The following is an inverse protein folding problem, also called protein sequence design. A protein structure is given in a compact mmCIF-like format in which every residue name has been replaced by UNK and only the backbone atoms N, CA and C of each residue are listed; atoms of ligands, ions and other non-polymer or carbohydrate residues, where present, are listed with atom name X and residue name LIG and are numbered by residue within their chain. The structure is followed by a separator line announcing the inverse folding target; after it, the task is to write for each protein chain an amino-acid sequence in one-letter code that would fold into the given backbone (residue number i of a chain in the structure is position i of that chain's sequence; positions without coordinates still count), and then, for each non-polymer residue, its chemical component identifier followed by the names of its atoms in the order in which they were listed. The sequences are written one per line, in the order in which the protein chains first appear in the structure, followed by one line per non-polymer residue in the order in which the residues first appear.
data_IF_473045763013
#
_entry.id   IF_473045763013
#
_cell.length_a   1.000
_cell.length_b   1.000
_cell.length_c   1.000
_cell.angle_alpha   90.00
_cell.angle_beta   90.00
_cell.angle_gamma   90.00
#
_symmetry.space_group_name_H-M   'P 1'
#
loop_
_entity.id
_entity.type
_entity.pdbx_description
1 polymer ?
#
# COMPACT_ATOMS: atom_id res chain seq x y z
N UNK A 1 14.76 5.91 -9.60
CA UNK A 1 14.85 4.77 -8.70
C UNK A 1 15.67 5.75 -7.31
N UNK A 2 14.88 5.96 -6.64
CA UNK A 2 14.91 6.71 -5.39
C UNK A 2 15.90 5.39 -4.25
N UNK A 3 16.91 5.32 -4.37
CA UNK A 3 17.58 3.84 -4.01
C UNK A 3 17.49 3.95 -2.32
N UNK A 4 17.69 5.65 -1.78
CA UNK A 4 18.23 5.50 -0.33
C UNK A 4 16.77 4.83 0.72
N UNK A 5 15.83 6.06 0.88
CA UNK A 5 14.83 5.96 1.55
C UNK A 5 14.25 4.76 1.83
N UNK A 6 13.63 4.09 0.48
CA UNK A 6 12.56 3.42 0.32
C UNK A 6 13.74 1.87 0.55
N UNK A 7 15.17 1.68 0.54
CA UNK A 7 15.96 0.31 1.42
C UNK A 7 15.98 0.48 2.82
N UNK A 8 15.53 1.62 3.40
CA UNK A 8 15.75 1.93 4.97
C UNK A 8 14.64 1.36 5.42
N UNK A 9 13.24 1.83 4.58
CA UNK A 9 12.48 1.53 5.17
C UNK A 9 11.91 -0.29 4.79
N UNK A 10 12.02 -0.45 3.98
CA UNK A 10 11.94 -2.13 3.39
C UNK A 10 12.70 -2.36 4.51
N UNK A 11 14.14 -2.38 4.81
CA UNK A 11 14.86 -3.23 5.87
C UNK A 11 14.44 -2.97 7.42
N UNK A 12 13.70 -2.12 7.70
CA UNK A 12 13.26 -1.60 8.90
C UNK A 12 11.61 -2.26 9.07
N UNK A 13 10.94 -2.83 7.70
CA UNK A 13 10.11 -3.60 7.39
C UNK A 13 10.48 -5.10 7.93
N UNK A 14 11.25 -5.52 7.09
CA UNK A 14 11.49 -6.94 6.91
C UNK A 14 12.07 -7.22 8.53
N UNK A 15 13.12 -6.34 9.27
CA UNK A 15 12.97 -6.90 10.42
C UNK A 15 12.06 -6.96 11.66
N UNK A 16 10.79 -5.88 11.23
CA UNK A 16 9.89 -5.94 12.36
C UNK A 16 9.07 -6.94 11.88
N UNK A 17 9.06 -7.69 10.61
CA UNK A 17 8.42 -8.91 10.17
C UNK A 17 8.99 -10.00 10.85
N UNK A 18 10.52 -10.33 10.75
CA UNK A 18 11.15 -11.09 11.31
C UNK A 18 11.04 -10.98 12.62
N UNK A 19 10.90 -10.16 13.60
CA UNK A 19 11.29 -10.11 15.52
C UNK A 19 9.42 -10.80 15.14
N UNK A 20 8.51 -10.27 14.73
CA UNK A 20 6.85 -11.10 15.15
C UNK A 20 6.95 -12.37 14.76
N UNK A 21 7.53 -13.14 13.35
CA UNK A 21 7.41 -14.05 13.30
C UNK A 21 8.19 -14.90 14.07
N UNK A 22 9.01 -14.57 14.64
CA UNK A 22 10.00 -15.54 15.69
C UNK A 22 8.85 -15.72 17.05
N UNK A 23 8.22 -14.47 17.26
CA UNK A 23 6.83 -15.33 17.93
C UNK A 23 6.18 -16.03 17.78
N UNK A 24 5.89 -15.96 16.45
CA UNK A 24 4.92 -16.98 15.61
C UNK A 24 5.44 -18.39 15.47
N UNK A 25 6.46 -18.36 15.07
CA UNK A 25 7.23 -19.88 15.15
C UNK A 25 6.70 -20.74 16.09
N UNK A 26 6.90 -19.93 17.44
CA UNK A 26 7.12 -20.73 18.70
C UNK A 26 5.53 -21.15 19.14
N UNK A 27 4.15 -20.59 18.45
CA UNK A 27 3.41 -20.63 18.75
C UNK A 27 2.73 -22.41 17.60
N UNK A 28 3.12 -21.93 16.46
CA UNK A 28 2.45 -22.42 15.22
C UNK A 28 4.14 -22.71 14.15
N UNK A 29 4.30 -23.55 14.74
CA UNK A 29 5.96 -24.20 14.04
C UNK A 29 5.64 -24.50 12.58
N UNK A 30 4.62 -25.00 12.25
CA UNK A 30 4.29 -26.05 11.08
C UNK A 30 3.40 -24.68 9.95
N UNK A 31 3.06 -24.00 10.24
CA UNK A 31 2.43 -23.26 9.46
C UNK A 31 2.93 -22.34 8.14
N UNK A 32 4.30 -22.04 7.93
CA UNK A 32 5.02 -21.90 7.10
C UNK A 32 6.31 -22.38 7.34
N UNK A 33 7.15 -22.27 6.11
CA UNK A 33 8.69 -21.96 5.78
C UNK A 33 8.91 -21.06 6.85
N UNK A 34 9.41 -21.02 7.87
CA UNK A 34 9.88 -19.67 8.68
C UNK A 34 11.35 -20.15 8.15
N UNK A 35 12.30 -20.72 7.76
CA UNK A 35 13.63 -20.43 7.50
C UNK A 35 13.42 -19.65 6.06
N UNK A 36 12.88 -19.89 5.21
CA UNK A 36 12.80 -18.95 3.77
C UNK A 36 12.69 -17.76 4.17
N UNK A 37 11.48 -17.62 5.37
CA UNK A 37 11.23 -16.12 5.79
C UNK A 37 12.29 -15.60 6.41
N UNK A 38 13.28 -16.40 7.31
CA UNK A 38 14.38 -15.59 8.20
C UNK A 38 15.40 -15.16 7.46
N UNK A 39 15.50 -16.09 5.89
CA UNK A 39 16.67 -15.52 5.16
C UNK A 39 16.26 -14.47 4.00
N UNK A 40 14.97 -14.52 3.91
CA UNK A 40 14.53 -13.23 3.15
C UNK A 40 14.93 -11.85 3.28
N UNK A 41 15.52 -11.40 2.68
CA UNK A 41 16.27 -9.86 2.81
C UNK A 41 15.17 -8.39 2.32
N UNK A 42 14.10 -9.08 1.32
CA UNK A 42 13.28 -8.10 0.83
C UNK A 42 11.48 -8.48 0.85
N UNK A 43 11.14 -7.77 1.39
CA UNK A 43 9.34 -8.03 1.18
C UNK A 43 9.09 -9.02 -0.08
N UNK A 44 9.68 -8.72 -1.34
CA UNK A 44 9.31 -8.94 -2.61
C UNK A 44 9.73 -10.80 -2.29
N UNK A 45 10.94 -11.08 -1.31
CA UNK A 45 11.24 -12.37 -1.38
C UNK A 45 10.00 -12.84 -0.75
N UNK A 46 9.99 -12.67 0.59
CA UNK A 46 9.13 -12.83 1.21
C UNK A 46 7.47 -13.15 1.14
N UNK A 47 6.78 -12.21 0.00
CA UNK A 47 6.17 -12.77 -0.82
C UNK A 47 5.92 -13.23 -2.07
N UNK A 48 7.00 -13.60 -2.27
CA UNK A 48 7.44 -14.81 -3.16
C UNK A 48 7.33 -16.32 -2.94
N UNK A 49 8.17 -16.40 -1.46
CA UNK A 49 8.46 -17.50 -0.86
C UNK A 49 7.57 -17.90 0.07
N UNK A 50 6.63 -17.09 0.22
CA UNK A 50 5.85 -17.21 1.82
C UNK A 50 4.17 -16.86 1.39
N UNK A 51 3.99 -15.12 1.20
CA UNK A 51 2.68 -15.34 1.25
C UNK A 51 1.39 -15.38 0.13
N UNK A 52 2.52 -15.69 -1.11
CA UNK A 52 1.98 -16.23 -2.76
C UNK A 52 1.59 -17.16 -2.87
N UNK A 53 2.40 -18.17 -2.24
CA UNK A 53 2.06 -19.87 -2.14
C UNK A 53 1.06 -19.70 -0.70
N UNK A 54 1.25 -19.58 0.16
CA UNK A 54 -0.15 -19.06 1.37
C UNK A 54 -1.71 -18.73 0.63
N UNK A 55 -1.72 -17.98 -0.35
CA UNK A 55 -2.41 -17.71 -0.78
C UNK A 55 -2.78 -18.06 -2.27
N UNK A 56 -2.21 -19.87 -2.72
CA UNK A 56 -2.22 -20.16 -3.69
C UNK A 56 -2.07 -19.74 -5.15
N UNK A 57 -0.99 -18.88 -4.73
CA UNK A 57 -0.66 -18.36 -5.81
C UNK A 57 0.60 -18.86 -6.54
N UNK A 58 1.71 -18.93 -7.41
CA UNK A 58 2.91 -19.60 -8.34
C UNK A 58 3.60 -18.25 -7.69
N UNK A 59 3.34 -17.06 -7.71
CA UNK A 59 4.80 -16.08 -7.51
C UNK A 59 4.20 -14.94 -6.96
N UNK A 60 4.83 -13.83 -6.31
CA UNK A 60 4.29 -12.47 -5.77
C UNK A 60 4.06 -11.64 -7.20
N UNK A 61 4.21 -11.77 -8.63
CA UNK A 61 4.11 -10.87 -9.38
C UNK A 61 2.43 -11.53 -9.66
N UNK A 62 2.13 -12.82 -9.67
CA UNK A 62 0.43 -13.25 -9.68
C UNK A 62 -0.36 -12.40 -8.47
N UNK A 63 -0.04 -13.15 -7.65
CA UNK A 63 -0.16 -12.82 -6.61
C UNK A 63 -0.70 -10.95 -6.09
N UNK A 64 0.31 -10.56 -6.93
CA UNK A 64 -0.06 -8.36 -6.49
C UNK A 64 -0.98 -8.05 -7.17
N UNK A 65 -0.98 -8.61 -9.05
CA UNK A 65 -1.78 -8.49 -9.75
C UNK A 65 -2.90 -8.75 -9.35
N UNK A 66 -3.59 -9.78 -8.62
CA UNK A 66 -5.02 -9.84 -8.43
C UNK A 66 -5.20 -9.05 -6.92
N UNK A 67 -4.33 -9.02 -5.98
CA UNK A 67 -4.94 -8.48 -5.32
C UNK A 67 -5.29 -6.83 -5.33
N UNK A 68 -4.34 -6.23 -6.43
CA UNK A 68 -4.47 -4.82 -6.85
C UNK A 68 -5.54 -3.96 -7.25
N UNK A 69 -5.70 -3.17 -6.19
CA UNK A 69 -6.90 -2.96 -6.60
C UNK A 69 -7.10 -1.78 -7.94
N UNK A 70 -6.05 -1.16 -8.26
CA UNK A 70 -6.17 -0.72 -9.62
C UNK A 70 -7.21 -1.42 -10.67
N UNK A 71 -7.34 -2.68 -10.46
CA UNK A 71 -8.01 -3.20 -11.82
C UNK A 71 -9.84 -3.64 -11.16
N UNK A 72 -9.75 -2.95 -10.18
CA UNK A 72 -11.23 -2.57 -9.50
C UNK A 72 -11.64 -1.37 -9.37
N UNK A 73 -10.49 -0.37 -9.55
CA UNK A 73 -11.17 1.26 -9.20
C UNK A 73 -12.66 1.36 -10.17
N UNK A 74 -12.63 0.89 -11.64
CA UNK A 74 -13.36 1.32 -12.45
C UNK A 74 -14.82 1.10 -12.05
N UNK A 75 -14.94 -0.14 -11.02
CA UNK A 75 -15.95 -0.97 -10.59
C UNK A 75 -16.38 -0.08 -9.46
N UNK A 76 -15.62 1.01 -8.95
CA UNK A 76 -16.53 1.74 -7.61
C UNK A 76 -17.55 2.12 -8.05
N UNK A 77 -19.19 1.67 -7.23
CA UNK A 77 -20.05 2.00 -7.31
C UNK A 77 -20.69 2.93 -6.37
N UNK A 78 -19.22 3.34 -5.40
CA UNK A 78 -19.87 4.03 -4.04
C UNK A 78 -19.12 5.19 -4.40
N UNK A 79 -19.56 6.44 -3.74
CA UNK A 79 -19.09 7.78 -3.79
C UNK A 79 -17.23 7.55 -2.99
N UNK A 80 -16.37 7.49 -3.79
CA UNK A 80 -14.86 7.35 -2.96
C UNK A 80 -13.82 8.69 -3.29
N UNK A 81 -13.12 8.66 -2.35
CA UNK A 81 -11.94 9.74 -2.26
C UNK A 81 -11.04 9.00 -2.19
N UNK A 82 -10.37 9.27 -2.82
CA UNK A 82 -8.85 8.47 -2.93
C UNK A 82 -7.72 9.86 -3.44
N UNK A 83 -6.71 9.53 -2.41
CA UNK A 83 -5.79 10.73 -2.00
C UNK A 83 -4.48 10.06 -2.25
N UNK A 84 -3.09 10.53 -3.00
CA UNK A 84 -1.80 10.39 -3.07
C UNK A 84 -0.92 11.67 -3.11
N UNK A 85 0.14 11.49 -2.92
CA UNK A 85 1.01 12.58 -2.61
C UNK A 85 2.21 12.26 -3.85
N UNK A 86 3.01 13.14 -5.06
CA UNK A 86 3.76 12.83 -5.52
C UNK A 86 5.06 12.37 -5.03
N UNK A 87 5.32 13.05 -3.60
CA UNK A 87 6.47 13.13 -2.81
C UNK A 87 6.57 11.68 -1.77
N UNK A 88 5.83 10.78 -1.95
CA UNK A 88 5.12 9.64 -1.06
C UNK A 88 6.28 8.26 -1.48
N UNK A 89 7.33 7.80 -0.07
CA UNK A 89 8.15 7.47 -0.38
C UNK A 89 7.91 5.45 -0.90
N UNK A 90 6.49 5.63 -0.61
CA UNK A 90 6.15 3.94 -0.25
C UNK A 90 5.08 3.89 -1.64
N UNK A 91 4.63 4.31 -2.03
CA UNK A 91 3.71 4.74 -3.26
C UNK A 91 4.29 5.84 -4.63
N UNK A 92 5.23 5.60 -5.43
CA UNK A 92 5.62 6.38 -6.04
C UNK A 92 4.36 6.50 -7.32
N UNK A 93 4.54 7.51 -7.97
CA UNK A 93 3.92 8.14 -8.94
C UNK A 93 3.80 7.14 -10.14
N UNK A 94 4.48 6.09 -10.24
CA UNK A 94 4.40 4.81 -10.97
C UNK A 94 3.47 3.93 -10.90
N UNK A 95 2.80 3.88 -9.52
CA UNK A 95 2.16 3.36 -8.73
C UNK A 95 0.65 3.56 -8.98
N UNK A 96 0.72 5.24 -9.39
CA UNK A 96 -0.81 5.44 -9.43
C UNK A 96 -2.02 4.91 -10.82
N UNK A 97 -3.10 4.84 -10.19
CA UNK A 97 -3.62 4.33 -11.40
C UNK A 97 -3.93 5.35 -12.64
N UNK A 98 -4.56 3.90 -13.63
CA UNK A 98 -4.05 5.13 -15.45
C UNK A 98 -5.47 5.76 -15.29
N UNK A 99 -5.70 6.49 -16.26
CA UNK A 99 -6.93 7.13 -16.82
C UNK A 99 -7.65 5.90 -16.88
N UNK A 100 -7.74 5.28 -17.39
CA UNK A 100 -8.92 4.11 -17.59
C UNK A 100 -9.08 3.42 -16.42
N UNK A 101 -8.02 3.20 -15.59
CA UNK A 101 -8.72 2.81 -13.99
C UNK A 101 -9.58 3.62 -13.25
N UNK A 102 -9.44 4.79 -13.69
CA UNK A 102 -9.88 6.08 -12.69
C UNK A 102 -11.27 6.27 -13.66
N UNK A 103 -11.41 5.48 -14.19
CA UNK A 103 -12.62 5.58 -15.34
C UNK A 103 -14.21 5.69 -14.40
N UNK A 104 -14.08 5.35 -13.04
CA UNK A 104 -15.77 5.31 -12.49
C UNK A 104 -15.95 6.99 -11.96
N UNK A 105 -16.99 7.49 -12.59
CA UNK A 105 -17.94 8.53 -12.07
C UNK A 105 -18.13 8.51 -10.55
N UNK A 106 -17.66 7.67 -9.54
CA UNK A 106 -18.04 7.93 -8.46
C UNK A 106 -16.60 8.09 -7.78
N UNK A 107 -15.41 7.80 -8.75
CA UNK A 107 -13.82 8.05 -7.75
C UNK A 107 -13.44 8.79 -8.27
N UNK A 108 -12.97 9.69 -7.04
CA UNK A 108 -12.75 11.54 -6.89
C UNK A 108 -10.77 11.00 -6.53
N UNK A 109 -10.57 10.86 -7.32
CA UNK A 109 -8.74 11.01 -7.37
C UNK A 109 -8.20 12.22 -7.56
N UNK A 110 -7.23 12.84 -6.41
CA UNK A 110 -6.57 14.02 -6.30
C UNK A 110 -5.29 13.54 -6.00
N UNK A 111 -3.97 14.01 -6.82
CA UNK A 111 -3.02 14.07 -5.94
C UNK A 111 -2.45 15.45 -5.62
N UNK A 112 -1.68 15.31 -4.71
CA UNK A 112 -0.54 16.58 -4.03
C UNK A 112 0.51 16.65 -4.43
N UNK A 113 1.56 18.16 -5.09
CA UNK A 113 2.92 17.53 -4.78
C UNK A 113 3.45 17.44 -3.59
N UNK A 114 3.16 17.26 -2.67
CA UNK A 114 3.42 17.11 -1.26
C UNK A 114 2.52 16.70 0.13
N UNK A 115 3.57 15.17 1.00
CA UNK A 115 2.06 14.96 1.48
C UNK A 115 2.80 13.92 2.57
N UNK A 116 3.73 13.30 1.73
CA UNK A 116 4.28 11.82 1.84
C UNK A 116 3.45 10.97 1.80
N UNK A 117 3.23 10.08 2.74
CA UNK A 117 2.14 8.51 2.70
C UNK A 117 0.99 8.97 3.70
N UNK A 118 1.09 9.65 4.53
CA UNK A 118 -0.14 9.84 5.56
C UNK A 118 -0.16 11.12 5.86
N UNK A 119 0.98 11.98 5.89
CA UNK A 119 0.82 13.57 6.54
C UNK A 119 0.68 14.32 6.03
N UNK A 120 0.19 14.79 5.13
CA UNK A 120 -0.72 16.07 4.29
C UNK A 120 -0.45 17.12 5.20
N UNK A 121 0.84 17.57 6.18
CA UNK A 121 0.20 18.53 6.72
C UNK A 121 0.58 19.99 5.81
N UNK A 122 -0.07 21.00 6.03
CA UNK A 122 0.16 22.05 5.64
C UNK A 122 0.49 23.13 6.58
N UNK A 123 1.65 24.37 6.09
CA UNK A 123 1.82 25.24 7.02
C UNK A 123 0.90 26.36 7.59
N UNK A 124 0.06 26.86 6.59
CA UNK A 124 -1.31 27.40 7.01
C UNK A 124 -2.46 27.03 7.88
N UNK A 125 -2.25 25.64 7.74
CA UNK A 125 -3.39 24.55 8.08
C UNK A 125 -3.41 23.78 8.99
N UNK A 126 -2.95 23.40 10.50
CA UNK A 126 -3.41 22.33 10.61
C UNK A 126 -4.78 21.39 10.38
N UNK A 127 -4.89 20.28 10.16
CA UNK A 127 -5.48 19.29 9.94
C UNK A 127 -6.27 19.50 8.18
N UNK A 128 -5.39 19.98 7.20
CA UNK A 128 -5.29 19.82 5.65
C UNK A 128 -6.30 19.08 5.49
N UNK A 129 -5.90 17.77 5.37
CA UNK A 129 -6.80 16.65 4.76
C UNK A 129 -8.09 16.11 5.50
N UNK A 130 -8.47 16.53 7.09
CA UNK A 130 -9.36 16.17 7.72
C UNK A 130 -10.40 17.32 6.89
N UNK A 131 -9.89 18.44 6.80
CA UNK A 131 -10.98 19.29 6.48
C UNK A 131 -10.85 19.39 4.69
N UNK A 132 -10.49 18.74 3.67
CA UNK A 132 -10.90 18.06 2.42
C UNK A 132 -11.70 16.70 3.01
N UNK A 133 -11.75 15.75 3.46
CA UNK A 133 -12.43 14.94 3.72
C UNK A 133 -14.08 15.39 4.37
N UNK A 134 -14.10 16.11 5.31
CA UNK A 134 -15.03 16.68 5.66
C UNK A 134 -16.06 17.50 4.68
N UNK A 135 -15.34 18.11 3.64
CA UNK A 135 -15.82 19.00 2.41
C UNK A 135 -16.26 18.27 1.89
N UNK A 136 -15.39 16.96 1.38
CA UNK A 136 -16.09 15.70 0.38
C UNK A 136 -17.19 15.29 0.85
N UNK A 137 -17.07 14.67 1.92
CA UNK A 137 -18.38 14.24 2.59
C UNK A 137 -19.63 14.86 2.88
N UNK A 138 -19.37 16.09 2.99
CA UNK A 138 -20.54 17.01 3.29
C UNK A 138 -21.33 17.54 1.67
N UNK A 139 -20.71 17.05 0.96
CA UNK A 139 -20.84 17.43 -0.74
C UNK A 139 -21.41 16.46 -1.17
N UNK A 140 -20.91 14.75 -0.78
CA UNK A 140 -21.69 13.53 -1.19
C UNK A 140 -22.65 12.41 -0.88
N UNK A 141 -23.16 13.46 0.81
CA UNK A 141 -24.11 12.93 1.53
C UNK A 141 -25.54 13.17 1.40
N UNK A 142 -25.63 13.87 0.53
CA UNK A 142 -27.05 14.53 -0.29
C UNK A 142 -28.01 13.91 -0.99
#
# INVERSE_FOLDING_TARGET
MNGGFSVIYQESFVNSLIEKYKLKEEKYPDEVDYQAFFNSKTLFEIDEKITAPYFGKDSASEFYTEISSATHLKNINHPTFMLNSLDDPLSPPECFPTKEDLSSPNLNFITTNKGGHVSFVSRDISYWLEKQLIRWFLHNLR
#
